data_IF_425062733912
#
_entry.id   IF_425062733912
#
_cell.length_a   1.000
_cell.length_b   1.000
_cell.length_c   1.000
_cell.angle_alpha   90.00
_cell.angle_beta   90.00
_cell.angle_gamma   90.00
#
_symmetry.space_group_name_H-M   'P 1'
#
loop_
_entity.id
_entity.type
_entity.pdbx_description
1 polymer ?
#
# COMPACT_ATOMS: atom_id res chain seq x y z
N UNK A 1 10.57 5.63 10.46
CA UNK A 1 10.56 6.78 11.12
C UNK A 1 9.50 6.94 12.56
N UNK A 2 8.19 6.62 12.31
CA UNK A 2 6.67 6.31 13.47
C UNK A 2 7.21 4.78 13.52
N UNK A 3 8.00 3.56 12.70
CA UNK A 3 7.54 2.53 13.06
C UNK A 3 6.59 1.81 12.80
N UNK A 4 5.49 2.24 11.58
CA UNK A 4 4.60 1.86 11.30
C UNK A 4 4.76 0.54 10.76
N UNK A 5 4.49 -0.65 10.50
CA UNK A 5 4.25 -1.90 10.11
C UNK A 5 4.18 -1.58 8.73
N UNK A 6 5.00 -1.79 7.62
CA UNK A 6 4.87 -2.25 5.93
C UNK A 6 6.10 -2.84 5.57
N UNK A 7 6.01 -3.26 4.26
CA UNK A 7 7.17 -4.02 3.40
C UNK A 7 8.33 -3.29 3.45
N UNK A 8 9.60 -4.41 3.49
CA UNK A 8 10.50 -3.59 3.07
C UNK A 8 10.64 -3.31 1.92
N UNK A 9 11.11 -1.86 1.52
CA UNK A 9 11.21 -1.33 0.61
C UNK A 9 12.41 -0.22 0.30
N UNK A 10 12.71 0.24 -1.24
CA UNK A 10 13.74 0.76 -1.67
C UNK A 10 13.43 1.94 -2.43
N UNK A 11 13.63 2.96 -3.04
CA UNK A 11 13.48 4.23 -3.68
C UNK A 11 14.67 4.27 -4.73
N UNK A 12 13.87 4.70 -5.74
CA UNK A 12 14.99 5.27 -6.99
C UNK A 12 13.85 6.16 -7.41
N UNK A 13 15.45 6.85 -8.23
CA UNK A 13 14.90 8.12 -8.99
C UNK A 13 15.77 8.17 -10.20
N UNK A 14 16.02 7.34 -10.69
CA UNK A 14 16.96 6.86 -12.02
C UNK A 14 16.28 4.71 -12.08
N UNK A 15 16.37 4.64 -13.58
CA UNK A 15 16.51 3.62 -13.80
C UNK A 15 17.53 2.36 -13.45
N UNK A 16 18.54 3.21 -13.74
CA UNK A 16 20.06 1.80 -14.11
C UNK A 16 19.72 1.59 -12.10
N UNK A 17 20.12 2.76 -11.43
CA UNK A 17 20.02 1.71 -9.97
C UNK A 17 19.12 1.25 -9.64
N UNK A 18 17.78 1.43 -10.22
CA UNK A 18 16.64 0.09 -9.96
C UNK A 18 16.51 -0.72 -10.18
N UNK A 19 16.97 -0.47 -11.89
CA UNK A 19 17.47 -2.22 -12.93
C UNK A 19 18.60 -3.21 -11.86
N UNK A 20 19.35 -2.19 -11.33
CA UNK A 20 20.96 -3.02 -10.26
C UNK A 20 20.15 -3.59 -9.25
N UNK A 21 19.33 -2.86 -8.63
CA UNK A 21 18.50 -3.61 -7.50
C UNK A 21 17.63 -4.62 -7.79
N UNK A 22 17.14 -4.96 -8.71
CA UNK A 22 16.50 -6.28 -9.09
C UNK A 22 16.95 -7.31 -9.34
N UNK A 23 18.30 -7.00 -9.37
CA UNK A 23 19.47 -8.47 -9.46
C UNK A 23 19.17 -9.08 -8.26
N UNK A 24 19.42 -8.21 -7.09
CA UNK A 24 19.74 -8.58 -5.72
C UNK A 24 18.78 -8.93 -5.14
N UNK A 25 17.23 -9.17 -5.52
CA UNK A 25 15.68 -9.11 -4.40
C UNK A 25 15.17 -10.33 -5.19
N UNK A 26 13.91 -11.07 -4.53
CA UNK A 26 13.50 -12.15 -4.49
C UNK A 26 12.19 -11.51 -5.31
N UNK A 27 11.65 -12.09 -5.75
CA UNK A 27 10.59 -12.34 -6.95
C UNK A 27 9.38 -13.53 -6.12
N UNK A 28 7.68 -13.05 -6.28
CA UNK A 28 7.61 -11.84 -6.67
C UNK A 28 7.61 -10.31 -5.87
N UNK A 29 7.93 -9.08 -6.49
CA UNK A 29 8.22 -8.00 -5.87
C UNK A 29 7.00 -6.78 -6.77
N UNK A 30 7.15 -6.06 -5.86
CA UNK A 30 5.81 -4.90 -6.04
C UNK A 30 6.57 -3.57 -6.71
N UNK A 31 5.96 -2.74 -7.26
CA UNK A 31 7.18 -1.33 -8.34
C UNK A 31 5.86 -0.34 -8.31
N UNK A 32 6.31 0.28 -7.60
CA UNK A 32 5.29 1.65 -7.12
C UNK A 32 5.89 2.57 -8.02
N UNK A 33 4.86 3.85 -8.53
CA UNK A 33 5.16 5.40 -9.19
C UNK A 33 4.87 5.95 -7.98
N UNK A 34 6.06 6.30 -7.02
CA UNK A 34 5.80 7.22 -6.43
C UNK A 34 5.02 8.70 -5.79
N UNK A 35 4.13 8.68 -6.98
CA UNK A 35 2.99 10.06 -6.98
C UNK A 35 1.59 9.53 -7.57
N UNK A 36 0.75 10.67 -7.30
CA UNK A 36 -0.40 10.14 -8.13
C UNK A 36 -0.96 9.65 -9.50
N UNK A 37 -0.90 8.46 -9.48
CA UNK A 37 -0.99 7.64 -10.26
C UNK A 37 -2.49 6.89 -10.77
N UNK A 38 -3.50 7.54 -10.02
CA UNK A 38 -5.01 6.90 -10.05
C UNK A 38 -5.43 5.42 -9.52
N UNK A 39 -4.24 4.63 -8.68
CA UNK A 39 -4.17 3.10 -8.70
C UNK A 39 -3.41 2.53 -9.62
N UNK A 40 -3.68 3.15 -10.57
CA UNK A 40 -2.89 2.14 -11.63
C UNK A 40 -0.92 2.18 -11.84
N UNK A 41 -0.53 2.67 -10.97
CA UNK A 41 0.99 2.87 -10.52
C UNK A 41 1.70 2.08 -9.80
N UNK A 42 0.96 0.69 -9.46
CA UNK A 42 1.17 -0.36 -8.90
C UNK A 42 1.27 -1.64 -9.51
N UNK A 43 2.47 -2.11 -9.98
CA UNK A 43 2.51 -3.50 -10.86
C UNK A 43 3.76 -4.51 -10.01
N UNK A 44 2.30 -5.78 -9.79
CA UNK A 44 3.27 -6.39 -9.33
C UNK A 44 3.88 -7.46 -10.45
N UNK A 45 5.70 -7.41 -10.41
CA UNK A 45 6.13 -8.20 -11.56
C UNK A 45 6.46 -9.67 -10.16
N UNK A 46 5.89 -11.02 -11.30
CA UNK A 46 6.36 -11.98 -10.87
C UNK A 46 7.74 -12.78 -11.39
N UNK A 47 8.65 -11.69 -12.47
CA UNK A 47 9.68 -11.79 -12.49
C UNK A 47 10.88 -11.12 -12.79
N UNK A 48 11.95 -11.20 -12.67
CA UNK A 48 12.72 -10.40 -13.17
C UNK A 48 12.53 -9.21 -14.65
N UNK A 49 12.02 -10.34 -15.20
CA UNK A 49 12.34 -9.74 -16.74
C UNK A 49 10.44 -8.66 -16.41
N UNK A 50 9.59 -8.87 -16.00
CA UNK A 50 8.42 -8.33 -16.06
C UNK A 50 8.89 -6.99 -14.94
N UNK A 51 10.25 -7.34 -13.89
CA UNK A 51 10.03 -6.08 -13.05
C UNK A 51 11.33 -4.75 -13.93
N UNK A 52 11.92 -5.46 -14.87
CA UNK A 52 12.90 -4.71 -15.89
C UNK A 52 11.18 -4.04 -16.89
N UNK A 53 10.54 -4.78 -17.65
CA UNK A 53 9.55 -3.91 -17.88
C UNK A 53 8.87 -3.02 -17.51
N UNK A 54 8.09 -2.97 -16.55
CA UNK A 54 7.58 -2.14 -15.61
C UNK A 54 8.59 -1.22 -14.86
N UNK A 55 9.71 -1.34 -15.02
CA UNK A 55 10.99 0.59 -14.68
C UNK A 55 10.61 0.75 -15.86
N UNK A 56 10.99 0.35 -17.25
CA UNK A 56 10.94 0.72 -18.67
C UNK A 56 9.69 1.57 -18.63
N UNK A 57 8.82 0.92 -18.30
CA UNK A 57 7.12 1.73 -18.62
C UNK A 57 7.11 3.22 -17.54
N UNK A 58 7.98 3.04 -16.21
CA UNK A 58 7.31 4.17 -15.16
C UNK A 58 8.86 5.42 -16.22
N UNK A 59 9.48 4.67 -15.94
CA UNK A 59 10.70 5.84 -16.30
C UNK A 59 11.08 6.47 -17.71
N UNK A 60 11.12 5.19 -18.71
CA UNK A 60 11.10 5.40 -20.01
C UNK A 60 9.81 6.42 -21.06
N UNK A 61 9.11 5.48 -20.80
CA UNK A 61 7.85 5.56 -21.49
C UNK A 61 6.77 6.61 -20.92
N UNK A 62 7.27 6.99 -19.55
CA UNK A 62 6.56 8.24 -18.89
C UNK A 62 5.23 8.01 -18.73
N UNK A 63 4.68 6.69 -18.64
CA UNK A 63 3.30 6.42 -18.05
C UNK A 63 2.47 6.89 -17.20
N UNK A 64 3.57 7.32 -16.49
CA UNK A 64 2.87 8.21 -15.04
C UNK A 64 2.79 9.60 -15.06
N UNK A 65 3.15 9.79 -15.82
CA UNK A 65 3.57 11.52 -15.90
C UNK A 65 4.96 11.85 -14.50
N UNK A 66 4.49 12.80 -14.00
CA UNK A 66 5.50 13.10 -12.90
C UNK A 66 5.68 12.13 -11.88
N UNK A 67 4.54 11.34 -11.39
CA UNK A 67 4.41 10.25 -10.51
C UNK A 67 5.66 9.03 -10.64
N UNK A 68 6.24 9.46 -12.09
CA UNK A 68 7.36 8.53 -12.11
C UNK A 68 8.66 8.85 -12.16
N UNK A 69 8.57 10.05 -11.94
CA UNK A 69 9.95 10.58 -11.62
C UNK A 69 10.97 10.09 -10.31
N UNK A 70 9.93 9.13 -9.90
CA UNK A 70 10.56 8.04 -8.67
C UNK A 70 9.74 6.69 -8.32
N UNK A 71 10.26 5.89 -7.93
CA UNK A 71 10.12 4.39 -8.07
C UNK A 71 10.32 4.11 -6.38
N UNK A 72 9.16 3.30 -5.70
CA UNK A 72 9.02 2.27 -4.60
C UNK A 72 9.23 0.83 -5.20
N UNK A 73 10.09 0.01 -4.75
CA UNK A 73 10.37 -0.95 -4.93
C UNK A 73 10.36 -2.11 -3.49
N UNK A 74 9.54 -2.76 -3.45
CA UNK A 74 9.01 -3.40 -2.29
C UNK A 74 8.31 -5.07 -2.07
N UNK A 75 8.96 -5.59 -1.13
CA UNK A 75 8.42 -6.92 -0.79
C UNK A 75 7.07 -7.19 -0.89
N UNK A 76 6.79 -8.56 -1.60
CA UNK A 76 5.40 -8.95 -2.25
C UNK A 76 4.71 -9.44 -0.91
N UNK A 77 3.55 -8.18 -0.34
CA UNK A 77 3.44 -9.01 1.14
C UNK A 77 1.75 -10.14 0.53
N UNK A 78 1.90 -11.46 1.11
CA UNK A 78 1.00 -12.08 0.87
C UNK A 78 0.12 -11.84 2.45
N UNK A 79 -1.44 -12.39 2.12
CA UNK A 79 -2.16 -12.19 3.11
C UNK A 79 -3.75 -12.00 2.50
N UNK A 80 -4.95 -11.30 3.27
CA UNK A 80 -6.27 -10.82 2.87
C UNK A 80 -5.70 -9.01 2.89
N UNK A 81 -6.34 -8.51 2.15
CA UNK A 81 -6.27 -7.24 2.11
C UNK A 81 -7.73 -6.79 3.00
N UNK A 82 -7.17 -5.83 3.57
CA UNK A 82 -8.74 -4.87 4.52
C UNK A 82 -8.47 -3.48 4.48
N UNK A 83 -9.33 -3.10 4.46
CA UNK A 83 -9.57 -1.35 4.30
C UNK A 83 -10.01 -1.21 5.94
N UNK A 84 -8.95 -0.50 6.40
CA UNK A 84 -9.51 0.63 8.12
C UNK A 84 -9.36 1.97 7.39
N UNK A 85 -10.92 2.16 7.78
CA UNK A 85 -11.30 3.78 7.84
C UNK A 85 -11.56 4.87 9.41
N UNK A 86 -10.82 5.95 9.44
CA UNK A 86 -11.50 6.44 10.74
C UNK A 86 -11.26 8.04 10.22
N UNK A 87 -12.59 8.80 10.88
CA UNK A 87 -12.64 9.81 11.13
C UNK A 87 -11.24 10.83 12.32
N UNK A 88 -10.37 11.61 11.22
CA UNK A 88 -10.03 12.26 12.51
C UNK A 88 -9.58 13.78 12.36
N UNK A 89 -9.72 14.10 13.81
CA UNK A 89 -9.28 15.50 14.31
C UNK A 89 -8.59 15.62 15.16
N UNK A 90 -6.68 16.09 14.46
CA UNK A 90 -5.67 16.74 15.71
C UNK A 90 -5.52 15.11 15.93
N UNK A 91 -4.97 14.82 17.29
CA UNK A 91 -5.36 13.50 18.04
C UNK A 91 -6.02 12.42 18.09
N UNK A 92 -7.61 13.20 18.02
CA UNK A 92 -8.67 12.37 17.90
C UNK A 92 -8.95 11.46 16.63
N UNK A 93 -9.43 9.90 17.01
CA UNK A 93 -9.38 9.00 15.94
C UNK A 93 -10.68 8.28 16.40
N UNK A 94 -11.65 8.24 15.31
CA UNK A 94 -12.74 7.72 15.25
C UNK A 94 -12.65 6.79 14.41
N UNK A 95 -12.81 4.79 14.25
CA UNK A 95 -12.48 4.31 13.68
C UNK A 95 -13.92 4.17 12.80
N UNK A 96 -14.19 3.83 11.58
CA UNK A 96 -15.85 3.34 11.37
C UNK A 96 -15.30 1.70 10.74
N UNK A 97 -16.66 1.06 10.65
CA UNK A 97 -16.62 -0.43 10.21
C UNK A 97 -15.33 -0.37 9.19
N UNK A 98 -14.69 -1.79 9.36
CA UNK A 98 -13.94 -2.13 8.51
C UNK A 98 -14.41 -2.49 7.15
N UNK A 99 -13.65 -2.65 6.26
CA UNK A 99 -14.36 -3.50 4.75
C UNK A 99 -12.97 -4.28 4.37
N UNK A 100 -13.43 -5.20 3.17
CA UNK A 100 -12.89 -5.95 2.17
C UNK A 100 -13.25 -5.62 1.07
N UNK A 101 -12.70 -4.90 -0.04
CA UNK A 101 -13.09 -5.04 -1.42
C UNK A 101 -12.16 -6.06 -1.90
N UNK A 102 -12.62 -6.59 -3.12
CA UNK A 102 -12.40 -7.38 -4.16
C UNK A 102 -12.07 -7.29 -5.60
N UNK A 103 -10.33 -6.70 -5.32
CA UNK A 103 -10.07 -5.58 -6.62
C UNK A 103 -9.72 -6.86 -7.65
N UNK A 104 -9.10 -7.77 -7.70
CA UNK A 104 -9.27 -9.51 -8.99
C UNK A 104 -10.19 -9.38 -9.79
N UNK A 105 -10.18 -9.57 -10.93
CA UNK A 105 -11.12 -9.73 -11.83
C UNK A 105 -11.87 -11.16 -11.66
N UNK A 106 -10.48 -12.46 -11.57
CA UNK A 106 -11.09 -13.72 -11.53
C UNK A 106 -11.23 -14.34 -9.87
N UNK A 107 -11.99 -15.31 -9.84
CA UNK A 107 -12.27 -15.94 -8.70
C UNK A 107 -10.79 -16.42 -7.97
N UNK A 108 -10.87 -16.74 -6.91
CA UNK A 108 -9.63 -17.06 -6.02
C UNK A 108 -8.71 -15.55 -5.99
N UNK A 109 -9.00 -14.57 -6.49
CA UNK A 109 -8.27 -13.42 -6.09
C UNK A 109 -7.24 -13.22 -7.53
N UNK A 110 -7.50 -14.02 -8.30
CA UNK A 110 -6.52 -14.02 -9.67
C UNK A 110 -6.93 -12.73 -10.59
N UNK A 111 -6.38 -12.66 -11.68
CA UNK A 111 -5.95 -11.88 -12.50
C UNK A 111 -6.13 -10.51 -12.17
N UNK A 112 -5.85 -9.29 -13.09
CA UNK A 112 -5.50 -7.90 -12.97
C UNK A 112 -6.83 -7.09 -11.98
N UNK A 113 -6.28 -6.56 -11.17
CA UNK A 113 -6.76 -5.10 -10.27
C UNK A 113 -7.66 -4.81 -11.15
N UNK A 114 -8.73 -4.42 -10.55
CA UNK A 114 -10.52 -3.89 -11.30
C UNK A 114 -10.30 -2.38 -10.45
N UNK A 115 -11.60 -1.88 -10.47
CA UNK A 115 -11.94 -0.52 -9.24
C UNK A 115 -12.89 -1.04 -8.79
N UNK A 116 -12.89 -2.60 -8.24
CA UNK A 116 -13.24 -3.33 -7.56
C UNK A 116 -14.49 -4.28 -7.63
N UNK A 117 -14.67 -5.47 -7.28
CA UNK A 117 -15.54 -6.65 -8.02
C UNK A 117 -16.62 -6.55 -7.22
N UNK A 118 -16.52 -6.08 -5.93
CA UNK A 118 -17.68 -5.91 -4.97
C UNK A 118 -17.08 -6.15 -3.78
N UNK A 119 -17.59 -5.84 -2.63
CA UNK A 119 -17.04 -5.26 -0.95
C UNK A 119 -17.93 -5.53 0.07
N UNK A 120 -17.76 -6.24 1.13
CA UNK A 120 -18.47 -6.24 2.00
C UNK A 120 -18.02 -5.45 3.65
N UNK A 121 -18.98 -5.66 4.64
CA UNK A 121 -18.22 -4.95 5.55
C UNK A 121 -19.54 -5.38 6.75
N UNK A 122 -18.94 -5.58 8.26
CA UNK A 122 -17.40 -5.26 8.72
C UNK A 122 -16.43 -6.70 7.91
N UNK A 123 -15.20 -6.30 7.89
CA UNK A 123 -14.69 -7.32 7.55
C UNK A 123 -14.47 -8.67 8.71
N UNK A 124 -14.35 -9.85 8.02
CA UNK A 124 -14.31 -11.03 9.14
C UNK A 124 -12.50 -10.94 9.59
N UNK A 125 -12.04 -10.61 8.59
CA UNK A 125 -10.19 -10.85 9.44
C UNK A 125 -10.05 -9.77 9.90
N UNK A 126 -10.55 -8.75 10.59
CA UNK A 126 -10.17 -7.80 11.29
C UNK A 126 -10.78 -8.31 12.60
N UNK A 127 -10.53 -8.56 13.64
CA UNK A 127 -11.28 -9.19 14.68
C UNK A 127 -10.89 -8.48 15.66
N UNK A 128 -11.48 -8.09 17.09
CA UNK A 128 -11.19 -7.06 17.73
C UNK A 128 -10.15 -6.99 18.18
N UNK A 129 -9.13 -7.49 18.06
CA UNK A 129 -7.57 -7.82 18.88
C UNK A 129 -7.04 -7.53 18.03
N UNK A 130 -7.13 -7.69 16.61
CA UNK A 130 -6.81 -6.91 15.45
C UNK A 130 -7.53 -5.11 15.00
N UNK A 131 -8.58 -5.41 15.76
CA UNK A 131 -8.93 -3.96 15.25
C UNK A 131 -7.67 -2.69 16.02
N UNK A 132 -7.68 -3.91 17.53
CA UNK A 132 -7.24 -2.62 18.12
C UNK A 132 -5.79 -2.81 17.98
N UNK A 133 -5.00 -3.19 17.56
CA UNK A 133 -3.43 -3.68 16.89
C UNK A 133 -3.55 -2.96 16.10
N UNK A 134 -4.18 -2.78 14.99
CA UNK A 134 -4.45 -1.68 13.88
C UNK A 134 -4.59 -0.29 14.83
N UNK A 135 -5.37 0.42 15.80
CA UNK A 135 -5.25 1.39 15.91
C UNK A 135 -3.77 1.91 16.47
N UNK A 136 -3.63 0.32 17.53
CA UNK A 136 -2.14 0.84 18.60
C UNK A 136 -0.71 0.87 17.44
N UNK A 137 -0.76 0.20 16.46
CA UNK A 137 0.58 0.32 15.59
C UNK A 137 0.47 1.16 14.30
N UNK A 138 -0.82 1.27 13.88
CA UNK A 138 -1.33 2.00 12.28
C UNK A 138 -1.40 3.68 12.35
N UNK A 139 -2.80 3.35 13.29
CA UNK A 139 -3.42 4.80 12.91
C UNK A 139 -2.94 5.70 13.45
N UNK A 140 -2.86 5.41 15.84
CA UNK A 140 -2.55 6.30 16.40
C UNK A 140 -0.83 6.74 15.96
N UNK A 141 -0.17 5.99 15.59
CA UNK A 141 1.37 6.22 15.27
C UNK A 141 1.46 7.21 13.83
N UNK A 142 0.78 6.97 12.90
CA UNK A 142 0.41 7.74 11.86
C UNK A 142 0.10 9.45 12.10
N UNK A 143 -1.45 9.82 12.86
CA UNK A 143 -1.39 10.55 13.22
C UNK A 143 -0.84 11.11 14.13
N UNK A 144 -0.08 10.85 15.14
CA UNK A 144 0.93 11.56 15.90
C UNK A 144 2.30 11.81 15.34
N UNK A 145 2.38 11.00 14.36
CA UNK A 145 3.71 11.16 13.40
C UNK A 145 3.15 12.27 12.32
N UNK A 146 1.96 12.53 11.89
CA UNK A 146 1.76 13.76 10.79
C UNK A 146 1.74 15.27 12.19
N UNK A 147 0.80 15.05 13.26
CA UNK A 147 1.21 16.12 14.08
C UNK A 147 2.90 16.73 14.46
N UNK A 148 3.45 15.65 14.49
CA UNK A 148 4.39 16.26 14.91
C UNK A 148 5.48 16.57 14.00
N UNK A 149 5.25 16.15 12.54
CA UNK A 149 5.77 17.27 11.31
C UNK A 149 4.90 18.30 10.80
N UNK A 150 4.10 18.97 11.40
CA UNK A 150 3.73 20.07 11.84
C UNK A 150 2.49 19.70 10.82
N UNK A 151 1.93 18.91 10.15
CA UNK A 151 0.85 18.47 9.21
C UNK A 151 -0.30 17.86 9.87
N UNK A 152 -1.10 18.56 10.77
CA UNK A 152 -2.32 17.60 12.26
C UNK A 152 -3.18 17.84 10.53
N UNK A 153 -4.01 16.25 11.08
CA UNK A 153 -4.69 15.55 9.86
C UNK A 153 -6.53 16.16 10.50
N UNK A 154 -7.31 16.39 9.33
CA UNK A 154 -8.70 16.58 9.93
C UNK A 154 -9.37 15.78 8.23
N UNK A 155 -10.14 14.57 8.57
CA UNK A 155 -10.93 14.04 7.57
C UNK A 155 -10.54 12.80 7.71
N UNK A 156 -10.90 12.19 6.66
CA UNK A 156 -11.24 10.76 6.54
C UNK A 156 -9.46 10.26 6.05
N UNK A 157 -9.12 9.48 6.91
CA UNK A 157 -7.96 8.40 7.08
C UNK A 157 -8.09 7.49 6.44
N UNK A 158 -7.93 6.76 5.39
CA UNK A 158 -7.80 5.32 4.78
C UNK A 158 -6.25 4.40 4.80
N UNK A 159 -6.13 3.33 5.48
CA UNK A 159 -5.26 2.42 5.64
C UNK A 159 -5.84 1.12 4.88
N UNK A 160 -4.94 1.18 3.65
CA UNK A 160 -5.06 -0.20 3.50
C UNK A 160 -4.19 -1.27 3.51
N UNK A 161 -4.78 -2.48 3.97
CA UNK A 161 -3.85 -3.75 5.19
C UNK A 161 -4.00 -4.69 4.18
N UNK A 162 -2.27 -5.33 4.70
CA UNK A 162 -2.17 -6.71 4.17
C UNK A 162 -2.21 -7.64 5.59
N UNK A 163 -2.93 -8.31 6.07
CA UNK A 163 -3.30 -9.47 7.23
C UNK A 163 -2.96 -10.56 6.93
N UNK A 164 -2.08 -10.95 7.49
CA UNK A 164 -1.61 -12.46 7.40
C UNK A 164 -1.19 -13.30 9.01
N UNK A 165 -1.79 -14.14 9.75
CA UNK A 165 -1.24 -14.44 10.59
C UNK A 165 -0.85 -13.69 11.78
N UNK A 166 -2.08 -12.99 11.93
CA UNK A 166 -2.55 -11.85 12.80
C UNK A 166 -1.09 -10.52 13.35
N UNK A 167 -0.09 -10.59 11.95
CA UNK A 167 0.45 -9.73 11.30
C UNK A 167 -0.13 -8.91 10.32
N UNK A 168 0.12 -7.33 10.63
CA UNK A 168 -0.74 -6.21 10.13
C UNK A 168 0.33 -5.43 8.93
N UNK A 169 0.24 -5.12 8.02
CA UNK A 169 1.65 -4.21 6.93
C UNK A 169 0.51 -3.29 6.70
N UNK A 170 1.03 -2.06 6.39
CA UNK A 170 0.40 -1.26 5.60
C UNK A 170 0.93 -1.12 4.23
N UNK A 171 -0.10 -1.34 3.13
CA UNK A 171 0.09 -1.09 1.67
C UNK A 171 0.42 -0.01 0.92
N UNK A 172 -0.94 1.40 1.75
CA UNK A 172 -0.79 2.59 0.91
C UNK A 172 -2.12 3.28 2.62
N UNK A 173 -1.89 4.55 2.53
CA UNK A 173 -2.58 5.71 3.17
C UNK A 173 -3.51 6.66 2.23
N UNK A 174 -4.42 6.73 2.38
CA UNK A 174 -5.55 7.85 1.30
C UNK A 174 -6.40 8.63 1.98
N UNK A 175 -6.81 9.52 1.42
CA UNK A 175 -7.58 10.82 2.19
C UNK A 175 -8.79 11.21 1.39
#
# INVERSE_FOLDING_TARGET
KYKIPTANYATFNDIESALDHLKDISFPTVIKADGLAAGKGVLICQTITEGKKALEEIFVDNAFGSAGNKVVIEDFLEGEEASFIAVVSGEEIIPLATSQDHKAAYDGDKGPNTGGMGAYSPAPIVTDELHKKIMDEVMSPTVKGLIAEGSSYLGFLYAGLMIKDDKINVLEFNC
#
